data_IF_933079672710
#
_entry.id   IF_933079672710
#
_cell.length_a   1.000
_cell.length_b   1.000
_cell.length_c   1.000
_cell.angle_alpha   90.00
_cell.angle_beta   90.00
_cell.angle_gamma   90.00
#
_symmetry.space_group_name_H-M   'P 1'
#
loop_
_entity.id
_entity.type
_entity.pdbx_description
1 polymer ?
#
# COMPACT_ATOMS: atom_id res chain seq x y z
N UNK A 1 -17.55 25.75 52.36
CA UNK A 1 -17.73 25.14 51.15
C UNK A 1 -16.26 24.96 49.97
N UNK A 2 -15.37 24.36 50.14
CA UNK A 2 -14.19 24.27 49.14
C UNK A 2 -14.78 23.72 47.85
N UNK A 3 -14.50 24.17 46.95
CA UNK A 3 -14.78 23.88 45.76
C UNK A 3 -13.36 24.00 44.97
N UNK A 4 -12.70 22.35 44.75
CA UNK A 4 -11.83 22.16 44.01
C UNK A 4 -12.22 21.77 42.77
N UNK A 5 -11.16 23.09 42.47
CA UNK A 5 -11.53 22.55 40.46
C UNK A 5 -10.37 21.66 40.22
N UNK A 6 -10.91 20.27 39.62
CA UNK A 6 -10.24 19.49 38.74
C UNK A 6 -9.88 19.62 37.84
N UNK A 7 -8.84 20.74 37.31
CA UNK A 7 -8.43 20.59 35.96
C UNK A 7 -8.18 19.38 35.10
N UNK A 8 -9.05 18.95 34.24
CA UNK A 8 -8.77 17.91 33.11
C UNK A 8 -8.27 18.79 32.47
N UNK A 9 -6.90 18.14 32.80
CA UNK A 9 -6.32 18.07 31.26
C UNK A 9 -6.59 16.87 30.30
N UNK A 10 -7.31 17.77 29.04
CA UNK A 10 -7.46 16.45 27.84
C UNK A 10 -6.45 16.79 27.49
N UNK A 11 -5.34 15.52 27.36
CA UNK A 11 -4.80 15.19 26.58
C UNK A 11 -5.27 14.70 25.28
N UNK A 12 -5.75 15.68 24.50
CA UNK A 12 -6.31 15.51 23.30
C UNK A 12 -5.48 14.73 22.35
N UNK A 13 -5.52 13.50 21.35
CA UNK A 13 -4.67 12.80 20.60
C UNK A 13 -4.23 14.58 19.58
N UNK A 14 -3.09 13.90 19.13
CA UNK A 14 -2.34 15.04 18.05
C UNK A 14 -3.67 15.01 16.77
N UNK A 15 -3.93 16.52 16.49
CA UNK A 15 -4.12 17.19 15.13
C UNK A 15 -3.14 16.59 14.06
N UNK A 16 -4.20 15.40 13.14
CA UNK A 16 -3.76 14.92 12.15
C UNK A 16 -3.58 15.39 11.02
N UNK A 17 -2.58 15.67 10.16
CA UNK A 17 -2.64 16.19 9.15
C UNK A 17 -3.18 15.07 7.55
N UNK A 18 -4.33 15.84 6.96
CA UNK A 18 -5.02 15.30 5.67
C UNK A 18 -4.40 14.79 4.57
N UNK A 19 -3.24 15.43 4.61
CA UNK A 19 -2.65 15.16 3.28
C UNK A 19 -0.70 15.31 3.89
N UNK A 20 0.02 14.73 2.78
CA UNK A 20 1.52 14.91 3.00
C UNK A 20 1.63 15.60 2.80
N UNK A 21 3.01 16.20 3.71
CA UNK A 21 3.73 17.85 3.49
C UNK A 21 5.22 17.39 2.92
N UNK A 22 5.18 15.59 3.40
CA UNK A 22 6.78 15.74 3.56
C UNK A 22 7.18 14.21 2.93
N UNK A 23 8.25 13.29 2.34
CA UNK A 23 8.44 12.30 1.51
C UNK A 23 9.49 11.88 2.75
N UNK A 24 9.57 10.90 3.06
CA UNK A 24 10.31 10.14 3.55
C UNK A 24 10.61 9.09 2.89
N UNK A 25 12.18 8.98 2.72
CA UNK A 25 12.92 7.51 2.63
C UNK A 25 13.21 6.44 3.39
N UNK A 26 12.81 5.45 3.17
CA UNK A 26 13.15 4.50 3.58
C UNK A 26 14.13 2.67 2.45
N UNK A 27 14.30 2.13 3.06
CA UNK A 27 14.89 0.91 2.74
C UNK A 27 13.94 -0.14 2.58
N UNK A 28 13.57 -0.01 1.14
CA UNK A 28 12.59 -1.33 0.38
C UNK A 28 13.42 -2.38 0.88
N UNK A 29 12.31 -3.83 0.76
CA UNK A 29 12.60 -4.69 1.29
C UNK A 29 13.31 -5.68 0.20
N UNK A 30 12.01 -5.36 -0.90
CA UNK A 30 12.38 -6.56 -2.80
C UNK A 30 12.51 -5.06 -3.32
N UNK A 31 13.22 -5.11 -4.36
CA UNK A 31 13.23 -4.59 -5.97
C UNK A 31 13.13 -5.19 -6.77
N UNK A 32 12.22 -4.35 -7.54
CA UNK A 32 11.43 -5.46 -8.94
C UNK A 32 11.99 -4.32 -10.39
N UNK A 33 12.70 -5.06 -11.10
CA UNK A 33 12.75 -4.76 -12.28
C UNK A 33 11.91 -5.15 -13.48
N UNK A 34 10.77 -6.35 -12.90
CA UNK A 34 9.76 -6.94 -13.96
C UNK A 34 8.31 -7.42 -13.08
N UNK A 35 7.41 -6.56 -13.94
CA UNK A 35 6.18 -6.68 -13.06
C UNK A 35 5.85 -8.27 -13.24
N UNK A 36 6.33 -9.15 -13.46
CA UNK A 36 6.03 -10.36 -13.43
C UNK A 36 6.96 -10.90 -12.30
N UNK A 37 7.70 -10.76 -11.63
CA UNK A 37 8.85 -11.06 -10.62
C UNK A 37 7.56 -10.30 -9.47
N UNK A 38 7.63 -9.47 -9.29
CA UNK A 38 6.76 -8.48 -8.63
C UNK A 38 5.46 -8.97 -8.09
N UNK A 39 4.53 -9.58 -9.11
CA UNK A 39 3.34 -10.31 -9.35
C UNK A 39 3.28 -11.50 -8.83
N UNK A 40 4.54 -12.43 -8.90
CA UNK A 40 5.09 -13.73 -8.43
C UNK A 40 5.55 -13.72 -6.79
N UNK A 41 5.95 -12.50 -6.31
CA UNK A 41 6.29 -12.16 -5.14
C UNK A 41 5.34 -11.87 -4.28
N UNK A 42 4.64 -11.32 -4.61
CA UNK A 42 3.09 -11.04 -3.81
C UNK A 42 2.05 -12.22 -3.79
N UNK A 43 2.30 -12.05 -2.48
CA UNK A 43 1.26 -13.31 -1.98
C UNK A 43 -0.32 -13.08 -1.94
N UNK A 44 -0.45 -11.75 -2.69
CA UNK A 44 -2.26 -11.31 -2.45
C UNK A 44 -2.46 -10.30 -3.49
N UNK A 45 -2.72 -10.32 -5.10
CA UNK A 45 -2.99 -9.40 -5.76
C UNK A 45 -4.19 -9.03 -6.08
N UNK A 46 -4.72 -8.13 -6.18
CA UNK A 46 -6.11 -7.83 -5.96
C UNK A 46 -6.45 -6.30 -7.28
N UNK A 47 -7.67 -6.38 -7.39
CA UNK A 47 -7.90 -5.21 -8.41
C UNK A 47 -9.29 -4.52 -7.35
N UNK A 48 -9.25 -3.08 -6.56
CA UNK A 48 -9.79 -2.97 -5.25
C UNK A 48 -10.01 -1.33 -5.84
N UNK A 49 -11.21 -0.90 -4.52
CA UNK A 49 -11.30 0.25 -4.57
C UNK A 49 -11.37 0.51 -2.80
N UNK A 50 -10.56 1.89 -2.80
CA UNK A 50 -10.48 2.64 -1.20
C UNK A 50 -11.63 2.63 -0.44
N UNK A 51 -12.39 2.02 0.14
CA UNK A 51 -13.26 2.51 0.71
C UNK A 51 -13.42 3.52 1.98
N UNK A 52 -12.56 3.09 2.72
CA UNK A 52 -12.15 4.13 3.94
C UNK A 52 -10.60 4.55 4.49
N UNK A 53 -10.04 5.45 5.22
CA UNK A 53 -9.26 5.21 5.33
C UNK A 53 -9.12 5.73 6.87
N UNK A 54 -8.12 5.76 7.56
CA UNK A 54 -8.49 5.83 9.03
C UNK A 54 -6.76 5.61 9.75
N UNK A 55 -6.71 6.13 10.94
CA UNK A 55 -5.57 5.77 12.22
C UNK A 55 -5.37 4.62 12.62
N UNK A 56 -4.39 4.11 11.77
CA UNK A 56 -4.18 2.79 12.09
C UNK A 56 -2.73 2.69 13.21
N UNK A 57 -2.32 1.50 13.65
CA UNK A 57 -1.43 1.09 14.89
C UNK A 57 -0.31 2.07 14.65
N UNK A 58 0.24 2.01 16.28
CA UNK A 58 1.80 2.70 15.99
C UNK A 58 2.42 1.39 15.30
N UNK A 59 3.65 2.20 14.96
CA UNK A 59 4.52 1.07 14.70
C UNK A 59 5.86 2.11 14.94
N UNK A 60 7.25 1.35 15.67
CA UNK A 60 8.15 1.33 16.88
C UNK A 60 7.94 1.65 17.73
N UNK A 61 8.79 1.63 19.07
CA UNK A 61 8.99 2.08 19.83
C UNK A 61 8.96 3.43 20.73
N UNK A 62 8.60 3.88 22.28
CA UNK A 62 7.84 4.92 22.38
C UNK A 62 9.13 5.23 23.32
N UNK A 63 9.60 4.09 23.79
CA UNK A 63 11.15 4.20 24.62
C UNK A 63 12.15 4.83 23.42
N UNK A 64 12.48 3.94 22.01
CA UNK A 64 13.31 4.24 20.67
C UNK A 64 13.35 5.62 20.72
N UNK A 65 12.31 6.77 21.12
CA UNK A 65 12.92 8.19 20.37
C UNK A 65 11.51 8.43 19.30
N UNK A 66 11.56 7.41 18.02
CA UNK A 66 10.50 7.76 17.49
C UNK A 66 9.44 6.28 16.94
N UNK A 67 8.49 6.69 17.07
CA UNK A 67 7.08 6.21 16.52
C UNK A 67 6.14 6.80 15.55
N UNK A 68 5.72 5.74 14.32
CA UNK A 68 5.05 6.59 13.53
C UNK A 68 3.69 6.29 13.88
N UNK A 69 2.67 6.09 13.03
CA UNK A 69 1.22 6.11 13.07
C UNK A 69 0.79 5.61 11.76
N UNK A 70 0.71 4.40 11.62
CA UNK A 70 0.07 4.02 10.36
C UNK A 70 -1.28 4.61 9.79
N UNK A 71 -1.38 4.50 8.16
CA UNK A 71 -2.66 4.62 7.99
C UNK A 71 -3.39 3.03 8.01
N UNK A 72 -4.47 2.57 8.71
CA UNK A 72 -5.53 1.68 7.73
C UNK A 72 -6.39 2.07 6.36
N UNK A 73 -6.02 1.20 5.42
CA UNK A 73 -6.81 1.61 4.31
C UNK A 73 -7.67 0.48 4.45
N UNK A 74 -9.11 0.15 3.78
CA UNK A 74 -9.63 -0.68 3.88
C UNK A 74 -10.16 -0.76 2.70
N UNK A 75 -9.17 -1.48 1.68
CA UNK A 75 -9.72 -2.04 0.31
C UNK A 75 -10.91 -2.77 0.31
N UNK A 76 -12.09 -2.18 -0.63
CA UNK A 76 -13.19 -3.05 -1.29
C UNK A 76 -12.66 -4.31 -2.29
N UNK A 77 -12.38 -5.06 -2.16
CA UNK A 77 -12.20 -6.58 -3.37
C UNK A 77 -13.74 -6.50 -4.44
N UNK A 78 -12.46 -5.92 -5.92
CA UNK A 78 -13.63 -6.01 -6.61
C UNK A 78 -12.89 -7.44 -7.44
N UNK A 79 -11.79 -7.42 -7.09
CA UNK A 79 -11.43 -8.88 -8.07
C UNK A 79 -10.29 -9.33 -7.66
N UNK A 80 -9.77 -10.40 -7.96
CA UNK A 80 -8.78 -11.28 -7.13
C UNK A 80 -7.87 -12.24 -8.12
N UNK A 81 -6.80 -11.22 -8.10
CA UNK A 81 -6.22 -11.72 -9.87
C UNK A 81 -5.25 -13.06 -9.03
N UNK A 82 -4.43 -13.02 -7.74
CA UNK A 82 -3.62 -14.29 -7.17
C UNK A 82 -3.64 -14.09 -5.74
N UNK A 83 -3.93 -15.02 -5.33
CA UNK A 83 -3.89 -15.48 -3.49
C UNK A 83 -2.94 -16.66 -3.44
N UNK A 84 -2.28 -16.89 -2.40
CA UNK A 84 -1.64 -18.12 -2.06
C UNK A 84 -1.94 -18.55 -0.65
N UNK A 85 -2.68 -17.67 -0.16
CA UNK A 85 -3.07 -17.91 1.37
C UNK A 85 -4.74 -18.57 1.63
N UNK A 86 -5.13 -18.73 0.45
CA UNK A 86 -6.92 -19.31 0.28
C UNK A 86 -7.90 -18.01 -0.10
N UNK A 87 -9.18 -18.43 0.84
CA UNK A 87 -10.51 -17.37 0.42
C UNK A 87 -9.94 -15.83 0.56
N UNK A 88 -10.08 -15.05 0.03
CA UNK A 88 -9.89 -13.42 -0.05
C UNK A 88 -11.28 -12.94 0.51
N UNK A 89 -11.38 -12.35 1.59
CA UNK A 89 -12.84 -11.57 2.11
C UNK A 89 -13.06 -10.32 0.77
N UNK A 90 -13.93 -9.90 0.81
CA UNK A 90 -14.72 -8.65 0.27
C UNK A 90 -13.92 -7.53 0.43
N UNK A 91 -13.18 -7.44 1.55
CA UNK A 91 -12.33 -6.10 2.18
C UNK A 91 -10.92 -6.54 2.47
N UNK A 92 -10.24 -5.87 2.17
CA UNK A 92 -8.55 -6.16 2.67
C UNK A 92 -8.02 -4.84 3.38
N UNK A 93 -7.67 -5.14 4.69
CA UNK A 93 -6.87 -3.73 5.44
C UNK A 93 -5.14 -3.90 5.15
N UNK A 94 -4.86 -2.99 4.67
CA UNK A 94 -4.00 -2.27 4.00
C UNK A 94 -3.47 -1.74 4.80
N UNK A 95 -2.20 -1.82 5.54
CA UNK A 95 -0.98 -0.80 6.38
C UNK A 95 -0.35 0.07 5.61
N UNK A 96 -0.57 1.29 4.93
CA UNK A 96 0.23 2.31 5.04
C UNK A 96 1.06 3.47 5.61
N UNK A 97 1.87 3.86 5.43
CA UNK A 97 2.76 4.80 6.68
C UNK A 97 1.67 5.66 6.06
N UNK A 98 1.97 6.73 7.35
CA UNK A 98 0.86 8.03 7.50
C UNK A 98 1.59 9.44 8.44
N UNK A 99 1.77 8.85 9.46
CA UNK A 99 2.12 9.78 10.73
C UNK A 99 3.01 9.81 11.48
N UNK A 100 4.28 10.90 11.35
CA UNK A 100 4.42 11.09 12.94
C UNK A 100 4.23 10.90 14.12
N UNK A 101 4.69 11.18 15.22
CA UNK A 101 4.04 11.30 16.32
C UNK A 101 3.75 12.36 17.08
N UNK A 102 3.71 13.15 16.20
CA UNK A 102 3.30 14.91 16.06
C UNK A 102 1.65 14.75 15.18
N UNK A 103 1.63 13.87 14.21
CA UNK A 103 0.28 14.03 13.74
C UNK A 103 0.47 14.79 12.37
N UNK A 104 1.89 14.92 12.29
CA UNK A 104 2.39 15.15 10.72
C UNK A 104 2.15 14.05 9.78
N UNK A 105 1.93 14.75 8.51
CA UNK A 105 1.62 13.76 7.57
C UNK A 105 2.89 13.43 6.13
N UNK A 106 3.33 12.11 5.94
CA UNK A 106 4.71 12.08 5.13
C UNK A 106 4.05 10.91 4.12
N UNK A 107 4.57 10.64 3.10
CA UNK A 107 4.63 9.80 2.06
C UNK A 107 6.10 8.80 2.78
N UNK A 108 6.05 7.27 2.08
CA UNK A 108 7.02 6.97 2.18
C UNK A 108 7.58 5.90 0.87
N UNK A 109 8.91 6.75 0.98
CA UNK A 109 9.66 6.06 -0.96
C UNK A 109 9.25 6.56 -1.79
N UNK A 110 7.91 8.01 -2.05
CA UNK A 110 7.42 8.67 -3.02
C UNK A 110 5.83 7.56 -3.21
N UNK A 111 5.87 7.05 -2.60
CA UNK A 111 4.30 6.23 -2.27
C UNK A 111 2.87 7.16 -2.37
N UNK A 112 2.51 7.59 -3.48
CA UNK A 112 1.16 8.14 -3.38
C UNK A 112 0.23 8.39 -2.15
N UNK A 113 0.09 9.29 -1.63
CA UNK A 113 -0.97 9.33 -0.20
C UNK A 113 -2.54 8.78 -0.86
N UNK A 114 -2.66 7.54 -0.23
CA UNK A 114 -4.48 6.72 -0.87
C UNK A 114 -5.11 7.65 -0.16
N UNK A 115 -6.27 7.84 -1.31
CA UNK A 115 -7.33 8.49 -0.74
C UNK A 115 -8.37 7.50 -0.56
N UNK A 116 -9.88 7.74 -0.07
CA UNK A 116 -10.85 7.65 -0.14
C UNK A 116 -11.46 7.70 -1.64
N UNK A 117 -11.47 6.74 -2.22
CA UNK A 117 -12.61 6.46 -3.77
C UNK A 117 -11.47 6.23 -4.76
N UNK A 118 -10.10 6.18 -3.95
CA UNK A 118 -9.36 5.74 -5.18
C UNK A 118 -9.42 4.36 -5.50
N UNK A 119 -9.02 3.67 -6.93
CA UNK A 119 -9.56 2.86 -7.53
C UNK A 119 -7.58 2.19 -8.10
N UNK A 120 -7.57 0.62 -7.57
CA UNK A 120 -6.26 0.24 -8.48
C UNK A 120 -6.10 -1.11 -8.62
N UNK A 121 -4.37 -1.43 -8.40
CA UNK A 121 -4.65 -2.69 -8.49
C UNK A 121 -3.30 -2.70 -7.04
N UNK A 122 -3.41 -3.49 -6.28
CA UNK A 122 -2.56 -3.71 -5.09
C UNK A 122 -1.86 -5.23 -5.44
N UNK A 123 -0.38 -5.18 -5.06
CA UNK A 123 0.25 -6.67 -4.91
C UNK A 123 0.82 -6.17 -3.65
N UNK A 124 0.46 -7.57 -2.72
CA UNK A 124 0.45 -7.29 -1.12
C UNK A 124 0.81 -8.53 -0.89
N UNK A 125 1.25 -8.33 0.58
CA UNK A 125 2.31 -9.32 1.12
C UNK A 125 1.60 -9.04 2.82
N UNK A 126 1.49 -10.24 3.79
CA UNK A 126 1.31 -9.84 4.79
C UNK A 126 1.92 -9.42 5.77
N UNK A 127 1.62 -9.15 6.84
CA UNK A 127 2.26 -7.96 7.85
C UNK A 127 2.94 -9.12 9.21
N UNK A 128 4.01 -9.33 9.17
CA UNK A 128 4.02 -10.32 9.73
C UNK A 128 4.06 -10.02 11.66
N UNK A 129 4.20 -8.76 11.91
CA UNK A 129 3.50 -8.51 13.31
C UNK A 129 2.13 -8.32 13.52
N UNK A 130 1.23 -8.36 12.81
CA UNK A 130 -0.46 -8.02 12.73
C UNK A 130 -1.01 -8.84 11.38
N UNK A 131 -1.42 -10.07 12.25
CA UNK A 131 -2.21 -10.64 11.71
C UNK A 131 -3.51 -10.06 10.98
N UNK A 132 -3.72 -10.45 9.61
CA UNK A 132 -4.54 -9.93 8.89
C UNK A 132 -4.66 -8.64 8.36
N UNK A 133 -3.43 -7.93 8.50
CA UNK A 133 -2.81 -6.74 7.84
C UNK A 133 -2.03 -7.10 6.68
N UNK A 134 -2.09 -6.12 5.54
CA UNK A 134 -1.87 -6.77 4.67
C UNK A 134 -0.80 -5.08 4.32
N UNK A 135 0.83 -5.16 3.54
CA UNK A 135 1.63 -3.94 3.05
C UNK A 135 1.36 -4.33 1.89
N UNK A 136 1.84 -3.68 1.19
CA UNK A 136 2.23 -3.28 0.11
C UNK A 136 3.74 -3.81 -0.29
N UNK A 137 4.33 -4.84 -1.50
CA UNK A 137 4.99 -5.88 -1.64
C UNK A 137 6.72 -4.85 -2.00
N UNK A 138 6.16 -3.70 -2.28
CA UNK A 138 7.58 -2.11 -2.08
C UNK A 138 6.63 -0.90 -3.01
N UNK A 139 7.01 -0.11 -3.17
CA UNK A 139 6.77 1.33 -3.50
C UNK A 139 5.83 0.90 -4.97
N UNK A 140 6.09 -0.40 -5.92
CA UNK A 140 5.75 0.03 -6.86
C UNK A 140 4.78 -0.78 -6.73
N UNK A 141 4.00 -1.52 -5.73
CA UNK A 141 3.24 -2.53 -5.32
C UNK A 141 1.83 -2.05 -5.14
N UNK A 142 1.54 -1.11 -5.67
CA UNK A 142 0.22 0.26 -6.07
C UNK A 142 0.07 0.64 -7.27
N UNK A 143 -0.88 0.07 -8.28
CA UNK A 143 -0.58 1.20 -9.59
C UNK A 143 -2.31 1.71 -9.47
N UNK A 144 -2.11 3.27 -9.63
CA UNK A 144 -4.05 3.52 -9.75
C UNK A 144 -4.75 3.36 -11.42
N UNK A 145 -5.79 3.39 -11.08
CA UNK A 145 -6.55 3.40 -12.18
C UNK A 145 -7.17 4.32 -12.42
N UNK A 146 -6.68 5.59 -13.21
CA UNK A 146 -7.38 6.72 -13.20
C UNK A 146 -7.91 6.32 -14.63
N UNK A 147 -9.35 7.83 -14.37
CA UNK A 147 -9.81 8.24 -15.83
C UNK A 147 -9.13 9.22 -16.35
N UNK A 148 -8.95 9.10 -17.11
CA UNK A 148 -8.46 9.86 -17.68
C UNK A 148 -9.44 10.44 -19.19
N UNK A 149 -9.69 11.67 -19.24
CA UNK A 149 -10.61 12.65 -20.29
C UNK A 149 -9.77 12.80 -21.36
N UNK A 150 -10.19 11.83 -22.10
CA UNK A 150 -9.44 12.06 -23.68
C UNK A 150 -10.43 12.62 -24.74
N UNK A 151 -9.61 13.41 -25.53
CA UNK A 151 -10.39 14.19 -26.42
C UNK A 151 -11.79 13.15 -27.35
N UNK A 152 -11.83 12.27 -27.40
CA UNK A 152 -12.50 11.30 -27.97
C UNK A 152 -13.20 10.29 -27.16
N UNK A 153 -13.08 10.51 -25.84
CA UNK A 153 -13.75 9.93 -24.64
C UNK A 153 -13.06 9.73 -23.48
N UNK A 154 -13.56 9.40 -22.07
CA UNK A 154 -12.62 8.30 -21.01
C UNK A 154 -12.00 7.07 -21.45
N UNK A 155 -11.11 7.40 -21.06
CA UNK A 155 -9.90 6.08 -20.80
C UNK A 155 -9.50 6.12 -19.41
N UNK A 156 -9.29 4.41 -19.22
CA UNK A 156 -8.52 4.54 -17.84
C UNK A 156 -7.09 4.45 -18.26
N UNK A 157 -6.39 5.33 -17.35
CA UNK A 157 -4.99 5.11 -17.30
C UNK A 157 -4.48 4.36 -16.02
N UNK A 158 -3.04 3.74 -16.39
CA UNK A 158 -2.54 3.23 -15.42
C UNK A 158 -1.60 4.45 -14.71
N UNK A 159 -1.12 4.65 -13.00
CA UNK A 159 -0.61 5.76 -12.53
C UNK A 159 0.03 4.65 -11.68
N UNK A 160 1.25 4.51 -11.79
CA UNK A 160 2.05 3.76 -10.76
C UNK A 160 2.55 4.62 -9.36
N UNK A 161 2.14 4.22 -8.67
CA UNK A 161 2.13 5.11 -7.51
C UNK A 161 3.79 5.19 -6.64
N UNK A 162 5.15 4.82 -7.45
CA UNK A 162 6.14 4.51 -7.05
C UNK A 162 6.95 6.08 -7.04
N UNK A 163 8.03 6.26 -6.94
CA UNK A 163 9.05 7.72 -7.26
C UNK A 163 8.74 7.34 -8.88
N UNK A 164 8.65 8.19 -9.65
CA UNK A 164 8.70 9.02 -11.03
C UNK A 164 9.98 8.53 -11.51
N UNK A 165 9.81 8.00 -12.75
CA UNK A 165 11.01 7.32 -13.51
C UNK A 165 11.94 6.31 -13.71
N UNK A 166 11.11 5.37 -12.42
CA UNK A 166 12.00 3.79 -12.64
C UNK A 166 11.10 3.31 -14.14
N UNK A 167 11.81 2.18 -14.26
CA UNK A 167 11.99 1.68 -15.91
C UNK A 167 10.72 0.74 -15.55
N UNK A 168 10.39 0.15 -14.59
CA UNK A 168 9.09 -0.61 -14.30
C UNK A 168 8.10 0.03 -14.14
N UNK A 169 8.10 0.93 -13.35
CA UNK A 169 6.19 2.14 -13.52
C UNK A 169 6.55 2.75 -14.85
N UNK A 170 7.42 2.96 -15.79
CA UNK A 170 7.07 3.56 -16.88
C UNK A 170 6.43 2.19 -18.09
N UNK A 171 6.98 1.24 -17.64
CA UNK A 171 6.47 -0.26 -18.60
C UNK A 171 4.79 -0.33 -18.02
N UNK A 172 4.77 -0.36 -16.55
CA UNK A 172 3.02 -0.34 -16.19
C UNK A 172 2.29 0.67 -16.64
N UNK A 173 3.15 1.94 -17.10
CA UNK A 173 2.33 3.11 -17.62
C UNK A 173 1.56 3.13 -18.78
N UNK A 174 2.81 2.29 -19.33
CA UNK A 174 2.35 1.79 -20.80
C UNK A 174 1.15 0.67 -21.15
N UNK A 175 1.05 0.09 -20.52
CA UNK A 175 0.12 -0.93 -20.45
C UNK A 175 -1.61 -0.24 -20.28
N UNK A 176 -2.70 -0.83 -21.12
CA UNK A 176 -3.90 -0.78 -20.74
C UNK A 176 -4.10 -1.30 -18.80
N UNK A 177 -5.23 -1.64 -18.76
CA UNK A 177 -6.01 -2.23 -17.26
C UNK A 177 -6.00 -3.34 -17.59
N UNK A 178 -6.35 -3.95 -18.74
CA UNK A 178 -6.53 -5.38 -19.26
C UNK A 178 -4.90 -5.83 -19.67
N UNK A 179 -4.47 -5.19 -20.10
CA UNK A 179 -3.08 -6.27 -20.12
C UNK A 179 -2.21 -5.86 -19.09
N UNK A 180 -2.67 -5.31 -17.77
CA UNK A 180 -1.59 -5.63 -16.27
C UNK A 180 -2.28 -6.30 -16.25
N UNK A 181 -3.91 -6.75 -16.11
CA UNK A 181 -4.25 -7.75 -15.31
C UNK A 181 -4.31 -9.41 -16.45
N UNK A 182 -4.15 -9.25 -16.82
CA UNK A 182 -3.45 -10.24 -18.09
C UNK A 182 -1.83 -10.91 -17.70
N UNK A 183 -1.10 -10.13 -17.65
CA UNK A 183 0.27 -10.27 -17.62
C UNK A 183 0.34 -10.45 -16.34
N UNK A 184 -0.33 -9.98 -15.27
CA UNK A 184 -0.33 -10.56 -13.36
C UNK A 184 -0.87 -12.24 -13.64
N UNK A 185 -2.04 -12.71 -14.49
CA UNK A 185 -2.20 -13.91 -14.28
C UNK A 185 -1.35 -14.83 -14.74
N UNK A 186 -0.93 -14.69 -16.08
CA UNK A 186 0.13 -14.93 -16.93
C UNK A 186 1.60 -15.28 -15.87
N UNK A 187 1.69 -14.24 -14.62
CA UNK A 187 2.68 -14.48 -14.17
C UNK A 187 2.31 -15.35 -12.87
N UNK A 188 1.29 -15.62 -12.33
CA UNK A 188 0.54 -16.04 -11.26
C UNK A 188 0.59 -17.70 -11.96
N UNK A 189 0.17 -18.30 -13.46
CA UNK A 189 0.40 -19.33 -14.06
C UNK A 189 1.72 -19.97 -13.90
N UNK A 190 2.79 -18.90 -14.03
CA UNK A 190 4.25 -19.31 -14.29
C UNK A 190 4.82 -19.71 -13.23
N UNK A 191 4.01 -19.24 -12.16
CA UNK A 191 4.21 -19.92 -10.43
C UNK A 191 3.77 -21.14 -10.15
N UNK A 192 2.81 -21.36 -10.55
CA UNK A 192 2.27 -22.36 -10.64
C UNK A 192 2.84 -23.60 -11.50
N UNK A 193 3.06 -23.40 -12.58
CA UNK A 193 3.87 -24.40 -13.27
C UNK A 193 5.39 -24.14 -13.21
N UNK A 194 6.14 -23.26 -11.63
CA UNK A 194 7.08 -23.24 -11.51
C UNK A 194 8.34 -22.69 -12.44
N UNK A 195 7.94 -22.11 -13.56
CA UNK A 195 8.80 -21.31 -14.92
C UNK A 195 9.07 -20.38 -14.42
N UNK A 196 8.39 -19.82 -12.93
CA UNK A 196 8.69 -18.25 -12.67
C UNK A 196 8.66 -18.50 -10.57
N UNK A 197 9.95 -17.63 -10.03
CA UNK A 197 10.04 -17.88 -8.78
C UNK A 197 9.92 -16.41 -8.35
N UNK A 198 8.99 -16.49 -7.20
CA UNK A 198 9.21 -15.35 -6.44
C UNK A 198 10.33 -15.26 -5.90
N UNK A 199 10.76 -13.73 -5.23
CA UNK A 199 11.98 -13.41 -4.83
C UNK A 199 11.67 -14.00 -3.18
N UNK A 200 12.90 -14.27 -2.72
CA UNK A 200 12.74 -14.89 -1.16
C UNK A 200 12.22 -13.68 -0.61
N UNK A 201 11.74 -14.30 0.82
CA UNK A 201 11.28 -13.59 2.05
C UNK A 201 12.74 -13.05 2.33
N UNK A 202 13.40 -11.81 2.32
CA UNK A 202 14.47 -11.47 3.05
C UNK A 202 14.37 -11.46 4.08
N UNK A 203 15.41 -12.40 4.67
CA UNK A 203 15.63 -12.51 6.46
C UNK A 203 15.65 -10.97 7.05
N UNK A 204 14.07 -10.40 7.73
CA UNK A 204 14.05 -9.69 8.82
C UNK A 204 15.34 -9.61 9.35
N UNK A 205 16.58 -8.95 9.86
CA UNK A 205 17.37 -8.41 10.54
C UNK A 205 16.88 -7.99 11.04
N UNK A 206 16.47 -8.40 12.95
CA UNK A 206 15.77 -7.79 13.52
C UNK A 206 15.89 -6.52 14.15
N UNK A 207 14.80 -5.50 13.74
CA UNK A 207 14.87 -4.70 14.44
C UNK A 207 14.98 -4.44 16.24
#
# INVERSE_FOLDING_TARGET
MSLVAASACSGGAPQRDAQPERVAEGREVWYFDSLEKMAATAELVVVAEVAKVEPGRWIGSKDGGDRDQARNVTLKVENVLRSTGGAVTSTVQLDEWGWDAKGHGYQFAGVTWTNQGDRGIYFLVPVADAPGQWRLVNSQGRVLIRTASAKTGSVAALDSSAETHDALSVKIESLTVEGLIRLTKEADQAVQEGRLQPLDKPKLIGG
#
